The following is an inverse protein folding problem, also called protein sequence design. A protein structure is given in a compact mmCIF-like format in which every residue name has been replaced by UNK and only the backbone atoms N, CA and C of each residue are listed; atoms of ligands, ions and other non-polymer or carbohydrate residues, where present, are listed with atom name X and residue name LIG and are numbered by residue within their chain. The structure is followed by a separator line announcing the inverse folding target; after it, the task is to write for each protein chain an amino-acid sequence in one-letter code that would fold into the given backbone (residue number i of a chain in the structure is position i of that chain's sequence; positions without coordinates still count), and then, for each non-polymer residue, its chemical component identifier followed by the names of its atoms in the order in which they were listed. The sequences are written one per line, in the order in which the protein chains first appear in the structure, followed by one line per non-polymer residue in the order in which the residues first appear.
data_IF_445208863269
#
_entry.id   IF_445208863269
#
_cell.length_a   1.000
_cell.length_b   1.000
_cell.length_c   1.000
_cell.angle_alpha   90.00
_cell.angle_beta   90.00
_cell.angle_gamma   90.00
#
_symmetry.space_group_name_H-M   'P 1'
#
loop_
_entity.id
_entity.type
_entity.pdbx_description
1 polymer ?
#
# COMPACT_ATOMS: atom_id res chain seq x y z
N UNK A 1 -0.72 -10.07 8.60
CA UNK A 1 -1.91 -10.12 7.90
C UNK A 1 -1.26 -10.11 6.58
N UNK A 2 0.31 -10.46 6.39
CA UNK A 2 1.45 -10.44 4.88
C UNK A 2 1.21 -11.52 4.39
N UNK A 3 1.03 -12.99 4.86
CA UNK A 3 0.75 -13.95 4.41
C UNK A 3 -0.08 -14.40 4.02
N UNK A 4 -1.52 -13.83 3.79
CA UNK A 4 -2.49 -14.75 2.87
C UNK A 4 -3.07 -14.02 1.82
N UNK A 5 -2.22 -12.79 1.55
CA UNK A 5 -1.74 -12.38 0.02
C UNK A 5 -1.05 -13.59 -0.60
N UNK A 6 0.09 -14.08 -0.13
CA UNK A 6 0.18 -15.33 -0.35
C UNK A 6 0.11 -16.24 -1.05
N UNK A 7 -1.36 -16.71 -0.22
CA UNK A 7 -1.89 -18.11 -0.84
C UNK A 7 -3.26 -17.90 -1.38
N UNK A 8 -3.92 -16.75 -1.60
CA UNK A 8 -4.67 -15.88 -1.74
C UNK A 8 -4.71 -15.50 -3.38
N UNK A 9 -3.37 -14.84 -3.60
CA UNK A 9 -3.64 -14.20 -5.11
C UNK A 9 -2.61 -15.18 -6.11
N UNK A 10 -2.22 -16.60 -6.03
CA UNK A 10 -1.79 -17.49 -6.71
C UNK A 10 -3.35 -18.44 -6.66
N UNK A 11 -4.31 -18.39 -5.96
CA UNK A 11 -5.28 -19.21 -6.30
C UNK A 11 -6.22 -18.54 -7.02
N UNK A 12 -6.51 -16.64 -6.65
CA UNK A 12 -7.33 -16.23 -7.34
C UNK A 12 -7.12 -16.03 -9.23
N UNK A 13 -5.65 -15.65 -9.80
CA UNK A 13 -4.93 -15.76 -10.70
C UNK A 13 -5.17 -16.97 -11.54
N UNK A 14 -5.47 -17.99 -10.79
CA UNK A 14 -5.71 -19.16 -11.45
C UNK A 14 -7.28 -19.57 -11.71
N UNK A 15 -7.67 -19.36 -10.99
CA UNK A 15 -9.41 -19.86 -10.50
C UNK A 15 -10.30 -18.70 -11.45
N UNK A 16 -10.17 -17.60 -11.27
CA UNK A 16 -10.64 -16.31 -12.41
C UNK A 16 -10.35 -16.03 -13.37
N UNK A 17 -8.91 -16.24 -13.36
CA UNK A 17 -7.98 -16.08 -14.42
C UNK A 17 -7.83 -14.65 -14.75
N UNK A 18 -7.12 -13.73 -15.74
CA UNK A 18 -6.51 -12.35 -15.99
C UNK A 18 -7.77 -11.28 -16.39
N UNK A 19 -8.59 -11.93 -17.28
CA UNK A 19 -10.05 -11.21 -17.51
C UNK A 19 -10.77 -11.12 -16.20
N UNK A 20 -11.33 -11.96 -15.44
CA UNK A 20 -12.27 -11.46 -14.64
C UNK A 20 -11.74 -11.02 -13.64
N UNK A 21 -10.93 -11.56 -12.98
CA UNK A 21 -10.13 -10.54 -11.76
C UNK A 21 -9.58 -8.99 -12.13
N UNK A 22 -9.39 -8.79 -13.40
CA UNK A 22 -8.84 -7.48 -14.30
C UNK A 22 -10.25 -7.11 -13.95
N UNK A 23 -11.58 -7.56 -14.34
CA UNK A 23 -12.51 -6.42 -14.19
C UNK A 23 -13.03 -6.26 -12.99
N UNK A 24 -12.74 -7.44 -11.96
CA UNK A 24 -12.63 -6.89 -10.51
C UNK A 24 -11.53 -5.81 -9.72
N UNK A 25 -10.49 -5.78 -9.96
CA UNK A 25 -9.88 -5.19 -9.88
C UNK A 25 -9.95 -3.83 -10.54
N UNK A 26 -10.57 -3.29 -11.81
CA UNK A 26 -11.18 -2.12 -12.31
C UNK A 26 -12.10 -1.62 -11.67
N UNK A 27 -13.44 -2.01 -11.21
CA UNK A 27 -14.56 -1.75 -10.63
C UNK A 27 -14.33 -1.36 -9.07
N UNK A 28 -13.40 -2.03 -8.46
CA UNK A 28 -12.99 -2.05 -7.02
C UNK A 28 -11.67 -0.53 -7.09
N UNK A 29 -11.00 -0.29 -7.91
CA UNK A 29 -10.56 0.65 -8.01
C UNK A 29 -11.43 1.84 -7.90
N UNK A 30 -12.26 2.01 -9.29
CA UNK A 30 -13.01 2.99 -9.02
C UNK A 30 -14.01 3.33 -7.92
N UNK A 31 -14.12 2.13 -7.40
CA UNK A 31 -14.85 2.71 -5.89
C UNK A 31 -14.32 2.90 -5.04
N UNK A 32 -12.78 2.74 -4.88
CA UNK A 32 -11.73 3.43 -3.75
C UNK A 32 -11.54 4.26 -4.10
N UNK A 33 -11.29 5.20 -5.39
CA UNK A 33 -11.13 6.39 -5.68
C UNK A 33 -12.32 6.95 -5.57
N UNK A 34 -13.49 7.17 -5.33
CA UNK A 34 -14.91 7.66 -4.73
C UNK A 34 -14.87 7.65 -3.42
N UNK A 35 -14.90 6.21 -2.90
CA UNK A 35 -14.93 6.31 -1.11
C UNK A 35 -13.71 7.37 -0.49
N UNK A 36 -12.49 7.62 -1.08
CA UNK A 36 -11.67 8.45 -0.67
C UNK A 36 -12.32 10.39 -1.00
N UNK A 37 -12.65 10.14 -2.11
CA UNK A 37 -12.96 11.35 -2.29
C UNK A 37 -14.54 11.78 -1.94
N UNK A 38 -15.37 11.19 -1.39
CA UNK A 38 -16.26 11.07 -0.56
C UNK A 38 -16.30 11.44 0.78
N UNK A 39 -14.87 10.90 1.12
CA UNK A 39 -14.77 10.92 2.78
C UNK A 39 -14.42 12.51 3.05
N UNK A 40 -13.70 13.02 1.70
CA UNK A 40 -13.12 14.58 2.02
C UNK A 40 -11.98 14.69 3.31
N UNK A 41 -11.25 13.37 3.34
CA UNK A 41 -10.34 13.77 4.70
C UNK A 41 -10.83 12.92 5.89
N UNK A 42 -11.51 12.82 5.67
CA UNK A 42 -12.73 12.63 7.97
C UNK A 42 -11.26 11.28 8.44
N UNK A 43 -10.98 10.54 7.95
CA UNK A 43 -10.29 9.26 8.14
C UNK A 43 -9.10 10.02 8.43
N UNK A 44 -8.08 10.92 8.55
CA UNK A 44 -7.48 11.56 9.30
C UNK A 44 -7.57 12.54 10.25
N UNK A 45 -8.43 13.39 10.16
CA UNK A 45 -9.05 14.17 10.80
C UNK A 45 -9.96 13.52 12.10
N UNK A 46 -10.04 12.69 11.77
CA UNK A 46 -11.28 12.08 12.85
C UNK A 46 -10.22 11.69 14.29
N UNK A 47 -9.33 10.72 13.36
CA UNK A 47 -7.94 10.29 14.90
C UNK A 47 -7.64 11.54 15.45
N UNK A 48 -7.44 12.59 14.50
CA UNK A 48 -6.71 13.65 15.49
C UNK A 48 -7.56 14.35 16.27
N UNK A 49 -8.80 14.91 15.90
CA UNK A 49 -10.01 15.30 16.85
C UNK A 49 -10.32 14.54 18.02
N UNK A 50 -10.50 13.30 17.60
CA UNK A 50 -11.00 12.32 19.21
C UNK A 50 -9.25 12.15 19.74
N UNK A 51 -8.23 12.07 19.46
CA UNK A 51 -7.15 12.21 20.11
C UNK A 51 -7.03 13.39 20.98
N UNK A 52 -7.34 14.56 20.65
CA UNK A 52 -7.48 15.63 21.42
C UNK A 52 -8.45 15.80 22.72
N UNK A 53 -9.81 14.73 22.52
CA UNK A 53 -10.49 15.08 23.27
C UNK A 53 -10.93 13.60 24.17
N UNK A 54 -9.81 13.12 24.18
CA UNK A 54 -9.74 11.30 25.43
C UNK A 54 -9.71 11.42 26.30
N UNK A 55 -9.64 13.13 26.62
CA UNK A 55 -9.27 12.71 28.51
C UNK A 55 -10.72 13.22 29.03
N UNK A 56 -12.12 13.70 27.88
CA UNK A 56 -13.51 13.96 28.39
C UNK A 56 -14.26 13.19 28.04
N UNK A 57 -14.77 12.02 28.56
CA UNK A 57 -15.83 11.39 28.01
C UNK A 57 -16.49 11.94 27.33
N UNK A 58 -17.74 13.14 27.57
CA UNK A 58 -18.58 13.64 27.22
C UNK A 58 -18.42 14.62 25.79
N UNK A 59 -16.97 15.13 25.90
CA UNK A 59 -16.71 16.17 24.58
C UNK A 59 -16.52 14.65 23.99
N UNK A 60 -15.66 13.64 23.84
CA UNK A 60 -15.17 12.32 22.77
C UNK A 60 -16.69 11.93 22.56
N UNK A 61 -17.38 11.81 22.73
CA UNK A 61 -19.15 11.44 22.73
C UNK A 61 -19.39 12.32 21.80
N UNK A 62 -19.21 13.43 21.78
CA UNK A 62 -20.42 14.69 21.15
C UNK A 62 -19.57 14.05 19.69
N UNK A 63 -17.60 14.19 20.00
CA UNK A 63 -17.32 14.78 18.29
C UNK A 63 -17.38 12.96 17.66
N UNK A 64 -17.56 11.89 18.74
CA UNK A 64 -17.68 10.75 17.90
C UNK A 64 -19.30 10.95 17.24
N UNK A 65 -19.97 11.51 17.87
CA UNK A 65 -21.86 11.18 17.27
C UNK A 65 -21.38 12.39 15.63
N UNK A 66 -21.02 13.23 15.72
CA UNK A 66 -20.93 14.92 14.91
C UNK A 66 -20.21 14.18 13.73
N UNK A 67 -18.84 13.51 14.16
CA UNK A 67 -18.70 12.97 12.67
C UNK A 67 -19.09 11.83 12.22
N UNK A 68 -19.65 10.49 12.89
CA UNK A 68 -20.29 9.50 12.51
C UNK A 68 -20.92 9.99 11.55
N UNK A 69 -22.55 10.86 11.72
CA UNK A 69 -23.55 11.32 11.37
C UNK A 69 -22.69 12.47 9.94
N UNK A 70 -21.71 13.08 10.10
CA UNK A 70 -21.08 13.52 8.81
C UNK A 70 -20.93 12.86 7.73
N UNK A 71 -19.68 11.38 8.32
CA UNK A 71 -19.63 10.34 7.76
C UNK A 71 -21.09 9.49 6.69
N UNK A 72 -22.60 9.64 7.50
CA UNK A 72 -23.26 9.40 6.97
C UNK A 72 -23.81 9.89 5.78
N UNK A 73 -24.02 11.43 6.10
CA UNK A 73 -24.27 12.43 5.09
C UNK A 73 -23.34 12.02 3.99
N UNK A 74 -21.95 12.53 4.04
CA UNK A 74 -21.61 12.07 2.97
C UNK A 74 -21.45 10.51 2.04
N UNK A 75 -21.73 9.87 3.32
CA UNK A 75 -22.17 8.35 2.22
C UNK A 75 -22.93 8.27 1.54
N UNK A 76 -24.17 9.25 1.75
CA UNK A 76 -25.13 9.03 0.95
C UNK A 76 -25.00 10.21 -0.44
N UNK A 77 -24.61 11.09 0.01
CA UNK A 77 -24.06 11.81 -1.56
C UNK A 77 -23.19 11.12 -1.97
N UNK A 78 -22.26 9.92 -1.33
CA UNK A 78 -21.27 9.18 -1.95
C UNK A 78 -22.14 8.37 -3.04
N UNK A 79 -22.91 7.94 -2.43
CA UNK A 79 -24.04 6.66 -3.31
C UNK A 79 -24.97 7.15 -4.18
N UNK A 80 -25.26 8.54 -3.83
CA UNK A 80 -26.16 9.22 -5.61
C UNK A 80 -24.88 9.42 -6.37
N UNK A 81 -23.77 9.78 -6.04
CA UNK A 81 -23.13 10.16 -7.24
C UNK A 81 -22.34 8.40 -7.86
N UNK A 82 -21.75 7.48 -7.00
CA UNK A 82 -22.17 5.87 -7.36
C UNK A 82 -23.26 5.56 -8.30
N UNK A 83 -24.18 6.22 -8.29
CA UNK A 83 -25.53 5.44 -8.86
C UNK A 83 -25.49 6.20 -10.31
N UNK A 84 -25.15 7.34 -10.11
CA UNK A 84 -24.61 8.21 -11.66
C UNK A 84 -23.93 7.24 -12.23
N UNK A 85 -22.66 7.06 -11.50
CA UNK A 85 -21.59 6.57 -12.38
C UNK A 85 -21.80 4.88 -12.92
N UNK A 86 -22.76 4.32 -11.84
CA UNK A 86 -23.21 3.06 -12.51
C UNK A 86 -23.93 2.69 -13.44
N UNK A 87 -24.91 3.46 -13.79
CA UNK A 87 -25.97 3.56 -14.89
C UNK A 87 -24.88 3.89 -16.12
N UNK A 88 -24.16 4.88 -15.71
CA UNK A 88 -23.32 5.20 -17.04
C UNK A 88 -21.99 4.32 -17.35
N UNK A 89 -22.12 3.11 -16.66
CA UNK A 89 -20.75 2.03 -16.74
C UNK A 89 -21.32 0.95 -17.57
N UNK A 90 -20.68 0.22 -18.56
CA UNK A 90 -20.63 -0.92 -19.12
C UNK A 90 -20.30 -2.25 -17.98
N UNK A 91 -20.38 -1.96 -16.73
CA UNK A 91 -20.33 -3.41 -15.42
C UNK A 91 -21.86 -2.82 -14.67
N UNK A 92 -22.66 -2.00 -15.32
CA UNK A 92 -23.64 -1.90 -14.23
C UNK A 92 -24.83 -2.65 -13.74
N UNK A 93 -24.09 -3.99 -13.67
CA UNK A 93 -24.70 -4.93 -13.58
C UNK A 93 -23.57 -5.50 -12.04
N UNK A 94 -22.73 -4.86 -11.85
CA UNK A 94 -21.58 -5.87 -10.99
C UNK A 94 -21.05 -4.27 -9.71
N UNK A 95 -21.34 -3.13 -10.38
CA UNK A 95 -21.53 -2.12 -9.55
C UNK A 95 -22.72 -2.22 -8.22
N UNK A 96 -23.70 -2.19 -8.17
CA UNK A 96 -24.19 -2.56 -7.61
C UNK A 96 -23.69 -3.10 -5.84
N UNK A 97 -22.99 -4.02 -6.44
CA UNK A 97 -22.68 -4.96 -5.28
C UNK A 97 -21.49 -4.18 -4.52
N UNK A 98 -20.99 -3.35 -4.90
CA UNK A 98 -19.92 -2.58 -4.09
C UNK A 98 -20.75 -1.56 -3.32
N UNK A 99 -22.44 -1.28 -3.18
CA UNK A 99 -23.06 -0.44 -2.16
C UNK A 99 -22.55 -1.02 -0.91
N UNK A 100 -22.07 -2.33 -0.11
CA UNK A 100 -21.65 -2.65 0.52
C UNK A 100 -20.12 -2.44 1.19
N UNK A 101 -19.63 -2.42 0.32
CA UNK A 101 -18.00 -1.88 0.48
C UNK A 101 -18.30 -0.17 0.62
N UNK A 102 -18.52 0.67 -0.34
CA UNK A 102 -19.04 2.07 0.53
C UNK A 102 -19.67 2.14 1.81
N UNK A 103 -20.69 1.35 2.39
CA UNK A 103 -21.50 1.39 3.04
C UNK A 103 -20.39 1.23 4.16
N UNK A 104 -19.94 -0.03 4.02
CA UNK A 104 -18.49 -0.50 4.88
C UNK A 104 -17.83 0.24 5.12
N UNK A 105 -17.08 1.20 4.26
CA UNK A 105 -16.12 2.80 4.56
C UNK A 105 -16.54 3.57 5.44
N UNK A 106 -18.14 3.93 5.31
CA UNK A 106 -18.19 5.29 5.57
C UNK A 106 -18.46 5.00 7.28
N UNK A 107 -18.85 3.64 7.05
CA UNK A 107 -19.40 3.36 8.20
C UNK A 107 -18.05 2.25 9.58
N UNK A 108 -17.21 2.35 9.07
CA UNK A 108 -15.57 1.84 9.70
C UNK A 108 -15.64 2.90 10.98
N UNK A 109 -15.50 2.64 12.24
CA UNK A 109 -15.08 3.50 13.18
C UNK A 109 -13.90 3.00 13.81
N UNK A 110 -13.00 2.41 13.35
CA UNK A 110 -11.41 2.14 13.72
C UNK A 110 -10.39 3.41 13.83
N UNK A 111 -11.06 4.38 13.13
CA UNK A 111 -10.71 6.02 12.90
C UNK A 111 -10.59 6.17 15.04
N UNK A 112 -11.70 5.64 15.64
CA UNK A 112 -11.75 6.23 16.91
C UNK A 112 -11.20 5.43 17.88
N UNK A 113 -10.89 4.39 17.73
CA UNK A 113 -10.25 3.34 18.65
C UNK A 113 -8.68 3.82 18.41
N UNK A 114 -7.98 4.23 17.00
CA UNK A 114 -6.96 4.05 17.15
C UNK A 114 -7.14 5.99 17.46
N UNK A 115 -7.42 7.10 17.95
CA UNK A 115 -7.68 8.03 18.35
C UNK A 115 -7.43 7.71 20.43
N UNK A 116 -8.29 7.05 20.41
CA UNK A 116 -7.80 6.58 21.88
C UNK A 116 -6.70 5.99 22.01
N UNK A 117 -5.95 5.55 20.94
CA UNK A 117 -4.79 4.19 21.23
C UNK A 117 -5.37 2.90 21.93
N UNK A 118 -6.43 2.46 22.05
CA UNK A 118 -6.72 1.59 21.85
C UNK A 118 -7.21 0.25 20.59
N UNK A 119 -6.40 -0.08 20.14
CA UNK A 119 -6.33 -0.98 19.12
C UNK A 119 -6.35 -2.81 18.89
N UNK A 120 -6.52 -2.74 19.90
CA UNK A 120 -7.03 -3.91 20.56
C UNK A 120 -8.51 -4.64 19.56
N UNK A 121 -9.39 -4.14 19.82
CA UNK A 121 -10.61 -4.19 19.42
C UNK A 121 -10.91 -4.38 17.67
N UNK A 122 -9.73 -3.06 17.06
CA UNK A 122 -9.43 -3.38 15.69
C UNK A 122 -8.99 -4.40 15.37
N UNK A 123 -7.79 -4.72 15.64
CA UNK A 123 -6.45 -5.53 15.64
C UNK A 123 -6.95 -6.81 15.50
N UNK A 124 -8.27 -7.71 16.43
CA UNK A 124 -8.99 -8.88 16.74
C UNK A 124 -9.84 -9.20 15.69
N UNK A 125 -10.79 -7.89 15.41
CA UNK A 125 -11.77 -7.86 14.51
C UNK A 125 -11.30 -8.04 12.85
N UNK A 126 -9.99 -7.55 12.65
CA UNK A 126 -9.76 -7.33 11.29
C UNK A 126 -8.82 -9.24 10.92
N UNK A 127 -8.34 -9.18 12.02
CA UNK A 127 -8.06 -11.05 12.03
C UNK A 127 -9.07 -11.69 11.54
N UNK A 128 -10.15 -11.86 13.00
CA UNK A 128 -10.98 -12.76 12.49
C UNK A 128 -12.18 -12.56 11.41
N UNK A 129 -12.00 -11.24 11.09
CA UNK A 129 -13.38 -11.20 9.75
C UNK A 129 -12.37 -11.94 8.19
N UNK A 130 -11.30 -11.41 8.41
CA UNK A 130 -10.14 -11.75 7.02
C UNK A 130 -9.93 -13.16 7.52
N UNK A 131 -9.39 -14.17 8.05
CA UNK A 131 -9.55 -15.30 8.53
C UNK A 131 -10.96 -15.93 7.71
N UNK A 132 -12.57 -15.87 8.70
CA UNK A 132 -13.85 -16.25 7.66
C UNK A 132 -13.57 -15.87 6.23
N UNK A 133 -13.43 -14.52 5.65
CA UNK A 133 -13.13 -14.37 4.66
C UNK A 133 -12.59 -14.97 3.37
N UNK A 134 -11.03 -15.52 4.04
CA UNK A 134 -10.36 -16.06 3.30
C UNK A 134 -10.68 -17.26 3.30
N UNK A 135 -10.82 -18.01 4.19
CA UNK A 135 -12.10 -19.62 4.12
C UNK A 135 -12.77 -19.52 3.18
N UNK A 136 -13.58 -18.47 3.26
CA UNK A 136 -14.41 -18.56 1.92
C UNK A 136 -14.24 -17.97 0.95
N UNK A 137 -13.47 -17.30 0.78
CA UNK A 137 -13.26 -17.25 -0.52
C UNK A 137 -12.14 -18.76 -1.52
N UNK A 138 -11.58 -19.66 -0.70
CA UNK A 138 -11.62 -21.02 -0.99
C UNK A 138 -12.75 -21.75 -1.29
N UNK A 139 -13.55 -21.78 -0.13
CA UNK A 139 -14.51 -22.35 -0.48
C UNK A 139 -15.35 -22.38 -1.69
N UNK A 140 -16.00 -20.91 -1.94
CA UNK A 140 -17.25 -20.84 -2.45
C UNK A 140 -16.47 -19.99 -3.94
N UNK A 141 -15.36 -19.73 -4.21
CA UNK A 141 -15.06 -19.96 -5.35
C UNK A 141 -14.02 -20.47 -6.20
N UNK A 142 -14.89 -21.31 -7.17
CA UNK A 142 -14.09 -22.75 -7.77
C UNK A 142 -13.74 -22.52 -9.33
N UNK A 143 -14.77 -21.93 -9.73
CA UNK A 143 -14.19 -21.12 -11.63
C UNK A 143 -14.05 -19.86 -12.02
N UNK A 144 -14.25 -19.66 -12.55
CA UNK A 144 -14.29 -18.37 -13.84
C UNK A 144 -15.50 -17.37 -13.74
N UNK A 145 -16.65 -18.39 -13.57
CA UNK A 145 -18.05 -17.30 -13.04
C UNK A 145 -18.16 -16.95 -12.05
N UNK A 146 -17.28 -17.51 -10.67
CA UNK A 146 -17.65 -17.09 -9.33
C UNK A 146 -16.99 -15.48 -9.34
N UNK A 147 -16.63 -15.15 -10.11
CA UNK A 147 -15.90 -13.69 -10.31
C UNK A 147 -17.22 -12.74 -9.24
N UNK A 148 -18.52 -12.80 -9.69
CA UNK A 148 -19.43 -12.08 -9.31
C UNK A 148 -19.26 -12.08 -7.81
N UNK A 149 -19.28 -13.75 -7.42
CA UNK A 149 -19.10 -13.83 -5.32
C UNK A 149 -18.21 -13.46 -5.27
N UNK A 150 -16.66 -13.35 -5.70
CA UNK A 150 -15.32 -12.68 -5.18
C UNK A 150 -15.69 -11.20 -4.73
N UNK A 151 -16.43 -10.29 -5.51
CA UNK A 151 -16.86 -9.22 -5.55
C UNK A 151 -18.10 -8.59 -4.63
N UNK A 152 -18.78 -9.87 -4.26
CA UNK A 152 -19.48 -10.17 -3.33
C UNK A 152 -18.99 -10.24 -1.81
N UNK A 153 -18.30 -11.25 -2.15
CA UNK A 153 -16.90 -11.58 -0.89
C UNK A 153 -16.57 -10.52 -0.41
N UNK A 154 -15.64 -9.33 -1.17
CA UNK A 154 -14.78 -8.61 -0.71
C UNK A 154 -15.73 -7.35 -0.45
N UNK A 155 -16.83 -7.04 -0.67
CA UNK A 155 -17.25 -6.37 -0.46
C UNK A 155 -18.45 -6.18 0.74
N UNK A 156 -18.90 -7.73 0.82
CA UNK A 156 -19.20 -7.92 2.48
C UNK A 156 -18.35 -7.79 3.73
N UNK A 157 -16.94 -8.13 3.62
CA UNK A 157 -16.13 -8.21 4.16
C UNK A 157 -15.38 -6.84 4.38
N UNK A 158 -15.80 -5.87 3.94
CA UNK A 158 -15.64 -4.79 4.03
C UNK A 158 -16.65 -4.01 5.24
N UNK A 159 -17.91 -4.55 4.56
CA UNK A 159 -19.14 -4.35 5.85
C UNK A 159 -19.07 -4.84 6.95
N UNK A 160 -18.69 -6.30 7.18
CA UNK A 160 -18.65 -6.44 8.17
C UNK A 160 -17.70 -5.81 8.93
N UNK A 161 -16.66 -5.80 8.58
CA UNK A 161 -15.51 -5.26 9.69
C UNK A 161 -15.91 -3.88 10.07
N UNK A 162 -17.13 -3.12 9.47
CA UNK A 162 -17.61 -1.96 10.14
C UNK A 162 -18.31 -2.76 10.99
N UNK A 163 -19.38 -2.98 10.83
CA UNK A 163 -20.51 -4.01 11.83
C UNK A 163 -20.23 -4.32 13.23
N UNK A 164 -19.31 -5.48 12.50
CA UNK A 164 -18.71 -5.91 14.03
C UNK A 164 -17.48 -5.18 14.95
N UNK A 165 -16.92 -4.02 14.72
CA UNK A 165 -16.80 -2.95 15.77
C UNK A 165 -17.44 -2.48 16.62
N UNK A 166 -18.88 -2.21 16.60
CA UNK A 166 -19.77 -1.47 16.93
C UNK A 166 -20.20 -1.65 18.35
N UNK A 167 -20.76 -3.48 18.92
CA UNK A 167 -20.43 -3.53 19.97
C UNK A 167 -19.76 -2.94 21.23
N UNK A 168 -18.11 -2.93 20.75
CA UNK A 168 -17.06 -2.52 21.47
C UNK A 168 -17.09 -0.79 22.01
N UNK A 169 -17.51 -0.02 20.63
CA UNK A 169 -17.86 1.24 20.84
C UNK A 169 -18.76 1.83 22.77
N UNK A 170 -19.70 0.61 22.57
CA UNK A 170 -20.98 0.74 23.69
C UNK A 170 -20.22 0.95 24.97
N UNK A 171 -19.00 0.30 25.20
CA UNK A 171 -18.43 0.89 26.59
C UNK A 171 -17.26 1.90 26.79
N UNK A 172 -17.15 2.40 25.56
CA UNK A 172 -16.74 3.68 25.59
C UNK A 172 -17.19 5.43 25.15
N UNK A 173 -18.88 5.16 24.52
CA UNK A 173 -19.71 6.21 24.81
C UNK A 173 -20.44 6.41 25.71
N UNK A 174 -20.21 7.55 25.87
CA UNK A 174 -21.62 8.19 27.16
C UNK A 174 -22.81 8.51 26.69
N UNK A 175 -23.93 8.59 27.12
CA UNK A 175 -25.11 8.97 26.39
C UNK A 175 -25.28 10.73 26.38
N UNK A 176 -25.30 10.93 25.18
CA UNK A 176 -25.45 12.36 24.14
C UNK A 176 -26.71 12.98 23.89
N UNK A 177 -26.84 14.23 24.33
CA UNK A 177 -28.30 14.78 23.19
C UNK A 177 -27.96 14.70 22.10
N UNK A 178 -28.51 14.41 21.02
CA UNK A 178 -28.93 14.40 19.49
C UNK A 178 -29.12 16.15 19.31
N UNK A 179 -29.71 16.71 20.36
CA UNK A 179 -29.93 18.54 20.23
C UNK A 179 -28.79 19.43 20.07
N UNK A 180 -28.17 19.96 19.52
CA UNK A 180 -27.15 21.12 19.80
C UNK A 180 -25.73 20.14 18.98
N UNK A 181 -25.62 19.11 18.55
CA UNK A 181 -24.72 18.55 18.01
C UNK A 181 -24.33 19.52 16.60
N UNK A 182 -22.88 20.05 16.80
CA UNK A 182 -22.59 20.66 15.35
C UNK A 182 -21.72 19.80 14.07
N UNK A 183 -22.10 19.27 13.13
CA UNK A 183 -22.02 18.06 12.72
C UNK A 183 -21.06 18.68 11.49
N UNK A 184 -21.45 19.94 11.32
CA UNK A 184 -20.44 20.73 9.69
C UNK A 184 -19.57 21.62 10.21
N UNK A 185 -19.42 21.83 11.66
CA UNK A 185 -17.93 22.22 12.33
C UNK A 185 -16.58 21.31 11.70
N UNK A 186 -16.96 19.97 11.79
CA UNK A 186 -16.03 19.38 10.90
C UNK A 186 -15.26 19.51 9.57
N UNK A 187 -16.47 19.72 8.55
CA UNK A 187 -16.56 19.89 7.03
C UNK A 187 -15.04 20.84 7.13
N UNK A 188 -15.07 21.71 7.23
CA UNK A 188 -13.86 22.51 6.09
C UNK A 188 -12.69 22.23 7.07
N UNK A 189 -12.31 21.94 8.68
CA UNK A 189 -10.88 21.37 8.91
C UNK A 189 -10.58 19.96 8.44
N UNK A 190 -11.65 18.79 7.82
CA UNK A 190 -11.34 17.75 7.05
C UNK A 190 -10.61 17.87 5.77
N UNK A 191 -11.08 19.16 5.21
CA UNK A 191 -10.71 19.52 3.88
C UNK A 191 -9.29 19.53 3.67
N UNK A 192 -8.50 20.24 4.64
CA UNK A 192 -7.34 20.83 4.80
C UNK A 192 -6.45 19.52 4.76
N UNK A 193 -6.86 17.97 5.20
CA UNK A 193 -6.48 17.22 5.36
C UNK A 193 -6.57 16.26 4.01
N UNK A 194 -7.75 17.01 2.80
CA UNK A 194 -8.04 15.94 2.15
C UNK A 194 -7.53 15.57 0.60
N UNK A 195 -6.52 16.72 0.51
CA UNK A 195 -5.71 16.80 -0.60
C UNK A 195 -4.28 15.93 -0.45
N UNK A 196 -3.46 15.55 0.47
CA UNK A 196 -2.36 14.64 0.61
C UNK A 196 -2.88 13.35 0.49
N UNK A 197 -4.44 12.89 1.27
CA UNK A 197 -4.85 11.47 1.12
C UNK A 197 -5.55 11.27 -0.64
N UNK A 198 -6.76 12.22 -1.19
CA UNK A 198 -6.84 12.24 -2.44
C UNK A 198 -5.44 12.33 -3.31
N UNK A 199 -4.25 12.85 -3.58
CA UNK A 199 -3.30 12.37 -3.61
C UNK A 199 -2.74 10.83 -4.41
N UNK A 200 -2.48 10.52 -2.89
CA UNK A 200 -2.51 9.29 -2.49
C UNK A 200 -3.32 8.17 -3.19
N UNK A 201 -4.09 8.33 -3.26
CA UNK A 201 -5.40 7.38 -3.97
C UNK A 201 -5.49 7.82 -5.12
N UNK A 202 -4.93 8.71 -6.03
CA UNK A 202 -4.84 9.43 -7.31
C UNK A 202 -3.77 8.37 -8.03
N UNK A 203 -2.72 8.31 -7.79
CA UNK A 203 -1.83 7.67 -8.37
C UNK A 203 -1.50 6.04 -7.56
N UNK A 204 -2.24 5.46 -6.54
CA UNK A 204 -2.36 3.99 -6.91
C UNK A 204 -3.22 3.58 -7.70
N UNK A 205 -4.72 4.03 -7.50
CA UNK A 205 -5.76 3.49 -8.68
C UNK A 205 -5.68 4.24 -9.81
N UNK A 206 -5.24 5.17 -10.26
CA UNK A 206 -6.33 5.83 -11.09
C UNK A 206 -5.41 5.13 -12.83
N UNK A 207 -3.54 4.33 -12.23
CA UNK A 207 -3.12 3.58 -13.09
C UNK A 207 -4.28 2.62 -14.00
N UNK A 208 -4.64 1.65 -12.88
CA UNK A 208 -5.64 0.53 -13.53
C UNK A 208 -7.40 1.29 -14.36
N UNK A 209 -7.55 2.65 -13.74
CA UNK A 209 -8.48 3.00 -14.54
C UNK A 209 -8.07 3.13 -15.89
N UNK A 210 -6.58 4.19 -16.15
CA UNK A 210 -6.58 4.68 -17.62
C UNK A 210 -6.08 3.50 -18.05
N UNK A 211 -5.62 2.35 -17.42
CA UNK A 211 -5.35 0.69 -18.32
C UNK A 211 -6.70 0.23 -18.73
N UNK A 212 -7.78 0.15 -17.96
CA UNK A 212 -9.06 0.22 -18.97
C UNK A 212 -9.65 1.01 -20.16
N UNK A 213 -9.43 2.33 -19.90
CA UNK A 213 -9.53 3.23 -21.05
C UNK A 213 -9.09 3.27 -22.31
N UNK A 214 -7.68 3.39 -21.95
CA UNK A 214 -6.87 3.13 -23.51
C UNK A 214 -6.42 1.88 -23.66
N UNK A 215 -6.13 0.68 -22.79
CA UNK A 215 -5.94 -0.44 -23.61
C UNK A 215 -6.71 -1.63 -23.57
N UNK A 216 -8.24 -1.22 -23.61
CA UNK A 216 -9.79 -1.63 -23.20
C UNK A 216 -9.79 -3.12 -23.22
N UNK A 217 -8.73 -4.13 -23.14
CA UNK A 217 -8.83 -5.14 -22.41
C UNK A 217 -8.42 -5.67 -20.84
N UNK A 218 -9.37 -6.02 -19.87
CA UNK A 218 -9.32 -5.88 -18.97
C UNK A 218 -8.13 -6.56 -17.97
N UNK A 219 -8.16 -7.93 -18.83
CA UNK A 219 -6.58 -8.89 -18.69
C UNK A 219 -5.75 -8.31 -18.26
N UNK A 220 -5.09 -6.64 -19.29
CA UNK A 220 -4.11 -5.49 -18.27
C UNK A 220 -3.74 -5.36 -17.15
N UNK A 221 -5.56 -5.05 -16.72
CA UNK A 221 -4.95 -4.14 -15.35
C UNK A 221 -4.58 -5.42 -14.11
N UNK A 222 -4.88 -6.90 -14.76
CA UNK A 222 -5.19 -8.03 -13.47
C UNK A 222 -3.26 -8.38 -13.65
N UNK A 223 -3.05 -8.11 -14.91
CA UNK A 223 -1.21 -7.97 -15.36
C UNK A 223 -0.59 -7.11 -14.40
N UNK A 224 -0.70 -5.79 -14.51
CA UNK A 224 -0.23 -4.83 -14.03
C UNK A 224 -0.61 -5.17 -12.39
N UNK A 225 -1.69 -5.15 -11.96
CA UNK A 225 -2.05 -5.14 -10.64
C UNK A 225 -1.32 -6.36 -9.35
N UNK A 226 -1.53 -7.43 -10.69
CA UNK A 226 -0.68 -8.65 -9.61
C UNK A 226 0.95 -8.42 -9.34
N UNK A 227 1.40 -8.42 -11.05
CA UNK A 227 2.91 -8.03 -10.94
C UNK A 227 3.23 -7.01 -10.30
N UNK A 228 2.78 -5.74 -9.90
CA UNK A 228 2.94 -4.68 -8.97
C UNK A 228 2.42 -5.07 -7.23
N UNK A 229 1.93 -5.60 -6.96
CA UNK A 229 1.54 -6.75 -5.66
C UNK A 229 2.80 -7.83 -5.30
N UNK A 230 3.45 -8.57 -6.14
CA UNK A 230 4.45 -9.41 -6.06
C UNK A 230 5.71 -8.76 -6.03
N UNK A 231 6.10 -7.60 -6.56
CA UNK A 231 7.05 -6.66 -6.79
C UNK A 231 7.58 -5.95 -5.08
N UNK A 232 5.93 -5.14 -4.79
CA UNK A 232 5.75 -4.35 -3.40
C UNK A 232 6.02 -5.69 -2.22
N UNK A 233 6.05 -7.06 -2.36
CA UNK A 233 6.22 -7.44 -1.04
C UNK A 233 6.53 -7.55 -0.65
N UNK A 234 8.68 -7.57 -1.01
CA UNK A 234 9.47 -7.67 0.28
C UNK A 234 9.44 -6.61 1.28
N UNK A 235 8.60 -5.21 0.91
CA UNK A 235 8.80 -3.81 1.55
C UNK A 235 8.29 -4.19 2.94
N UNK A 236 7.47 -5.04 2.66
CA UNK A 236 6.89 -5.01 4.50
C UNK A 236 7.93 -5.69 5.50
N UNK A 237 9.28 -6.07 4.99
CA UNK A 237 10.26 -6.13 6.18
C UNK A 237 10.60 -4.76 6.32
N UNK A 238 10.91 -4.00 5.03
CA UNK A 238 11.13 -2.48 5.36
C UNK A 238 10.00 -1.95 6.29
N UNK A 239 9.23 -2.16 6.03
CA UNK A 239 7.84 -0.90 7.14
C UNK A 239 7.94 -1.49 8.38
N UNK A 240 8.37 -2.65 8.49
CA UNK A 240 8.60 -3.13 10.25
C UNK A 240 9.77 -2.61 11.15
N UNK A 241 10.50 -2.23 10.17
CA UNK A 241 11.77 -1.71 10.70
C UNK A 241 11.26 -0.42 10.71
N UNK A 242 10.74 0.32 10.33
CA UNK A 242 10.14 1.44 10.14
C UNK A 242 9.37 1.83 11.74
N UNK A 243 8.85 1.05 11.87
CA UNK A 243 7.84 1.35 13.54
C UNK A 243 9.13 1.25 14.52
N UNK A 244 9.70 0.76 14.25
CA UNK A 244 11.05 0.59 15.45
C UNK A 244 11.48 1.87 15.77
N UNK A 245 12.06 2.21 14.22
CA UNK A 245 13.12 3.23 14.32
C UNK A 245 12.32 4.91 14.50
N UNK A 246 11.35 4.67 14.23
CA UNK A 246 10.18 6.46 13.80
C UNK A 246 10.16 7.11 15.41
N UNK A 247 9.45 6.39 16.36
CA UNK A 247 9.59 7.20 17.57
C UNK A 247 10.92 7.21 18.34
N UNK A 248 12.57 6.60 18.32
CA UNK A 248 13.90 6.67 18.65
C UNK A 248 13.65 8.29 17.56
N UNK A 249 13.80 8.64 16.28
CA UNK A 249 14.28 9.34 15.53
C UNK A 249 13.36 10.39 16.12
N UNK A 250 12.30 10.65 16.29
CA UNK A 250 11.28 11.87 17.05
C UNK A 250 11.54 11.98 18.32
N UNK A 251 11.93 11.46 19.10
CA UNK A 251 12.87 11.47 20.32
C UNK A 251 14.02 12.64 20.41
N UNK A 252 14.70 11.96 19.43
CA UNK A 252 16.51 12.63 19.54
C UNK A 252 16.22 13.88 18.86
N UNK A 253 15.28 13.78 17.87
CA UNK A 253 15.14 15.12 17.30
C UNK A 253 14.58 16.38 18.33
N UNK A 254 13.26 16.13 18.96
CA UNK A 254 12.99 16.71 20.04
C UNK A 254 14.20 17.17 21.36
N UNK A 255 15.30 16.08 21.50
CA UNK A 255 16.12 16.51 22.15
C UNK A 255 16.95 17.05 21.42
N UNK A 256 17.21 17.40 20.53
CA UNK A 256 18.39 18.51 19.99
C UNK A 256 19.64 17.71 19.51
N UNK A 257 19.43 16.44 19.80
CA UNK A 257 20.57 15.44 18.91
C UNK A 257 20.80 15.00 17.71
N UNK A 258 21.24 16.44 16.88
CA UNK A 258 21.29 15.95 15.61
C UNK A 258 21.87 14.50 14.89
N UNK A 259 22.64 14.60 15.89
CA UNK A 259 23.94 13.42 15.73
C UNK A 259 23.57 11.88 15.47
N UNK A 260 22.94 12.28 16.53
CA UNK A 260 22.02 10.39 17.18
C UNK A 260 20.62 10.64 15.71
N UNK A 261 19.81 11.65 15.56
CA UNK A 261 19.41 11.68 14.22
C UNK A 261 19.46 11.20 13.17
N UNK A 262 20.93 11.92 12.77
CA UNK A 262 21.38 11.21 11.30
C UNK A 262 21.88 9.74 11.53
N UNK A 263 22.51 9.27 12.59
CA UNK A 263 23.15 7.89 13.07
C UNK A 263 22.18 6.95 12.94
N UNK A 264 20.74 7.14 13.04
CA UNK A 264 19.41 6.56 13.10
C UNK A 264 19.21 6.60 11.65
N UNK A 265 19.07 7.62 10.78
CA UNK A 265 18.77 7.86 9.43
C UNK A 265 19.55 7.07 8.67
N UNK A 266 20.60 7.24 8.51
CA UNK A 266 21.70 6.26 8.06
C UNK A 266 22.02 5.17 8.14
N UNK A 267 21.76 4.58 9.39
CA UNK A 267 21.01 3.10 9.75
C UNK A 267 19.63 2.74 9.04
N UNK A 268 18.94 3.79 9.12
CA UNK A 268 17.39 2.80 8.46
C UNK A 268 17.87 2.63 7.15
N UNK A 269 18.40 3.69 6.47
CA UNK A 269 18.79 3.59 4.87
C UNK A 269 19.65 1.65 4.61
N UNK A 270 20.70 2.04 5.29
CA UNK A 270 21.98 1.04 5.24
C UNK A 270 21.02 -0.82 5.31
N UNK A 271 20.11 -0.28 6.43
CA UNK A 271 19.37 -2.14 6.71
C UNK A 271 18.43 -1.91 5.65
N UNK A 272 17.35 -1.25 5.49
CA UNK A 272 16.25 -1.10 4.62
C UNK A 272 16.96 -1.66 2.86
N UNK A 273 18.01 -1.33 2.51
CA UNK A 273 18.58 -1.31 1.55
C UNK A 273 19.22 -2.72 1.28
N UNK A 274 19.91 -3.31 2.20
CA UNK A 274 20.63 -4.95 2.50
C UNK A 274 19.47 -5.33 2.54
N UNK A 275 18.39 -5.72 2.89
CA UNK A 275 17.46 -6.33 2.58
C UNK A 275 16.71 -6.31 1.27
N UNK A 276 16.25 -4.84 0.66
CA UNK A 276 15.33 -4.53 -0.83
C UNK A 276 16.39 -4.91 -1.69
N UNK A 277 17.30 -4.81 -2.03
CA UNK A 277 18.93 -4.49 -2.95
C UNK A 277 18.95 -6.06 -3.58
N UNK A 278 19.11 -7.22 -2.71
CA UNK A 278 19.12 -8.58 -3.11
C UNK A 278 17.46 -9.09 -3.32
N UNK A 279 16.23 -8.66 -2.62
CA UNK A 279 15.32 -8.83 -2.36
C UNK A 279 14.64 -8.33 -4.51
N UNK A 280 15.29 -7.29 -5.23
CA UNK A 280 15.22 -6.57 -6.24
C UNK A 280 15.83 -7.67 -7.71
N UNK A 281 17.32 -7.61 -7.31
CA UNK A 281 17.50 -8.51 -8.26
C UNK A 281 17.94 -9.77 -8.41
N UNK A 282 16.91 -10.75 -7.42
CA UNK A 282 16.69 -12.23 -6.63
C UNK A 282 15.45 -11.91 -7.70
N UNK A 283 14.33 -11.11 -7.33
CA UNK A 283 13.01 -11.43 -8.19
C UNK A 283 13.26 -11.22 -9.70
N UNK A 284 14.10 -10.06 -10.05
CA UNK A 284 14.35 -10.27 -11.27
C UNK A 284 14.85 -11.30 -12.27
N UNK A 285 15.92 -11.88 -11.38
CA UNK A 285 16.56 -13.11 -11.92
C UNK A 285 15.73 -14.18 -12.06
N UNK A 286 14.61 -14.39 -10.67
CA UNK A 286 13.39 -15.61 -10.77
C UNK A 286 12.32 -15.43 -11.62
N UNK A 287 12.32 -14.19 -12.07
CA UNK A 287 10.98 -13.67 -12.67
C UNK A 287 9.85 -14.75 -13.63
N UNK A 288 10.78 -15.42 -14.55
CA UNK A 288 10.09 -15.94 -15.63
C UNK A 288 9.81 -17.34 -14.71
N UNK A 289 10.18 -17.66 -14.16
CA UNK A 289 9.97 -19.10 -13.33
C UNK A 289 8.42 -18.90 -11.93
N UNK A 290 9.44 -17.84 -11.60
CA UNK A 290 8.26 -17.01 -10.93
C UNK A 290 6.62 -17.18 -10.86
N UNK A 291 6.71 -15.98 -11.80
CA UNK A 291 5.33 -15.71 -12.44
C UNK A 291 4.46 -16.78 -12.70
N UNK A 292 5.17 -18.07 -13.65
CA UNK A 292 4.89 -19.20 -14.03
C UNK A 292 4.53 -19.92 -13.04
N UNK A 293 4.80 -20.48 -11.69
CA UNK A 293 5.00 -20.78 -10.55
C UNK A 293 3.66 -20.46 -9.56
N UNK A 294 3.85 -19.16 -9.49
CA UNK A 294 2.64 -18.34 -8.69
C UNK A 294 1.90 -18.15 -9.06
N UNK A 295 1.71 -17.03 -10.30
CA UNK A 295 0.42 -16.18 -10.70
C UNK A 295 0.22 -17.57 -11.88
N UNK A 296 0.32 -18.13 -12.28
CA UNK A 296 0.04 -19.45 -13.01
C UNK A 296 0.13 -19.23 -14.85
N UNK A 297 -0.54 -20.04 -15.91
CA UNK A 297 -0.24 -20.02 -16.92
C UNK A 297 -0.19 -18.78 -17.82
N UNK A 298 -1.20 -17.99 -17.66
CA UNK A 298 -2.24 -17.27 -18.08
C UNK A 298 -1.30 -15.67 -18.03
N UNK A 299 -0.28 -15.54 -16.63
CA UNK A 299 0.83 -14.86 -16.62
C UNK A 299 2.08 -15.28 -16.77
N UNK A 300 2.34 -16.33 -17.52
CA UNK A 300 3.61 -16.39 -17.89
C UNK A 300 4.36 -15.85 -18.09
N UNK A 301 3.82 -15.06 -19.06
CA UNK A 301 4.17 -14.05 -20.43
C UNK A 301 4.13 -12.67 -19.74
N UNK A 302 4.33 -12.39 -18.40
CA UNK A 302 4.09 -11.16 -17.87
C UNK A 302 5.51 -10.91 -17.41
N UNK A 303 6.15 -11.87 -17.17
CA UNK A 303 7.31 -11.84 -16.35
C UNK A 303 8.48 -10.49 -16.51
N UNK A 304 8.17 -9.96 -17.83
CA UNK A 304 9.30 -8.63 -18.03
C UNK A 304 8.38 -8.05 -17.60
N UNK A 305 7.13 -7.46 -17.06
CA UNK A 305 6.53 -6.18 -16.77
C UNK A 305 6.86 -6.51 -15.22
N UNK A 306 7.02 -8.06 -14.17
CA UNK A 306 7.35 -7.81 -12.68
C UNK A 306 8.98 -7.62 -12.66
N UNK A 307 9.85 -8.20 -13.67
CA UNK A 307 11.16 -7.54 -13.77
C UNK A 307 11.48 -5.84 -13.89
N UNK A 308 10.22 -5.07 -14.71
CA UNK A 308 10.16 -3.51 -14.47
C UNK A 308 9.45 -3.01 -13.67
N UNK A 309 9.21 -3.55 -12.57
CA UNK A 309 8.45 -3.70 -11.49
C UNK A 309 9.40 -2.91 -10.28
N UNK A 310 10.06 -4.19 -10.33
CA UNK A 310 11.27 -4.32 -9.22
C UNK A 310 12.26 -3.37 -9.08
N UNK A 311 12.19 -2.65 -9.48
CA UNK A 311 13.19 -1.02 -8.88
C UNK A 311 12.21 -0.45 -8.32
N UNK A 312 11.18 -0.39 -8.15
CA UNK A 312 9.92 0.40 -7.19
C UNK A 312 10.64 0.31 -5.86
N UNK A 313 10.83 -1.07 -5.68
CA UNK A 313 10.80 -1.71 -3.90
C UNK A 313 12.42 -0.03 -3.66
N UNK A 314 13.25 -0.02 -4.35
CA UNK A 314 14.37 0.56 -3.92
C UNK A 314 13.71 2.08 -3.39
N UNK A 315 12.72 2.87 -4.50
CA UNK A 315 12.63 4.32 -4.17
C UNK A 315 11.39 4.23 -3.04
N UNK A 316 10.26 2.69 -2.88
CA UNK A 316 9.44 3.14 -1.88
C UNK A 316 9.85 2.93 -0.59
N UNK A 317 11.42 1.66 -0.52
CA UNK A 317 11.90 1.54 0.51
C UNK A 317 12.95 2.88 1.01
N UNK A 318 13.26 3.87 0.27
CA UNK A 318 14.19 4.79 0.60
C UNK A 318 12.97 6.03 0.93
N UNK A 319 11.85 6.43 0.28
CA UNK A 319 11.08 7.22 0.54
C UNK A 319 10.04 6.69 2.14
N UNK A 320 10.24 5.37 2.29
CA UNK A 320 9.62 4.95 4.18
C UNK A 320 11.16 5.77 5.04
N UNK A 321 11.96 5.92 4.99
CA UNK A 321 13.04 6.36 5.46
C UNK A 321 12.70 7.65 5.76
N UNK A 322 12.76 8.02 4.36
CA UNK A 322 12.50 9.83 4.28
C UNK A 322 11.18 11.10 4.34
N UNK A 323 10.07 9.90 4.13
CA UNK A 323 8.71 9.83 4.30
C UNK A 323 8.23 10.19 5.43
N UNK A 324 8.09 8.60 6.00
CA UNK A 324 7.91 8.21 7.18
C UNK A 324 8.57 8.16 8.64
N UNK A 325 9.85 7.77 8.32
CA UNK A 325 10.60 8.15 9.66
C UNK A 325 11.19 9.07 9.90
N UNK A 326 10.76 10.15 8.45
CA UNK A 326 11.72 11.67 9.09
C UNK A 326 10.79 12.71 9.00
N UNK A 327 10.20 13.01 7.94
CA UNK A 327 9.11 13.84 7.46
C UNK A 327 8.20 13.47 8.40
N UNK A 328 7.05 12.41 8.94
CA UNK A 328 6.26 12.06 9.51
C UNK A 328 6.45 12.42 10.84
N UNK A 329 7.77 11.94 11.62
CA UNK A 329 8.56 11.88 12.84
C UNK A 329 8.86 13.01 13.45
N UNK A 330 8.71 14.09 12.61
CA UNK A 330 8.78 15.31 12.58
C UNK A 330 7.90 16.71 12.31
N UNK A 331 6.64 16.10 11.84
CA UNK A 331 5.44 16.71 11.81
C UNK A 331 5.68 17.52 10.57
N UNK A 332 6.06 17.39 9.82
CA UNK A 332 6.53 18.23 8.52
C UNK A 332 5.66 18.03 7.36
N UNK A 333 4.55 17.75 7.66
CA UNK A 333 3.62 18.20 6.61
C UNK A 333 3.44 18.22 5.57
N UNK A 334 3.90 19.64 5.34
CA UNK A 334 3.43 20.36 4.28
C UNK A 334 4.75 19.63 2.88
N UNK A 335 6.11 18.94 3.66
CA UNK A 335 6.84 18.98 2.57
C UNK A 335 6.43 17.69 2.05
N UNK A 336 5.92 16.49 3.07
CA UNK A 336 5.44 15.10 2.30
C UNK A 336 4.16 15.45 1.79
N UNK A 337 3.43 16.65 1.54
CA UNK A 337 2.33 16.75 1.26
C UNK A 337 2.66 16.70 -0.82
N UNK A 338 3.52 18.05 -0.26
CA UNK A 338 3.91 18.05 -1.66
C UNK A 338 4.81 17.01 -2.20
N UNK A 339 5.70 16.63 -1.83
CA UNK A 339 5.92 15.16 -2.18
C UNK A 339 5.09 14.27 -2.95
N UNK A 340 4.10 13.91 -2.02
CA UNK A 340 3.13 13.07 -3.00
C UNK A 340 2.21 13.72 -3.72
N UNK A 341 2.21 15.12 -4.16
CA UNK A 341 1.56 15.90 -4.79
C UNK A 341 1.98 15.71 -6.26
N UNK A 342 3.49 15.47 -6.14
CA UNK A 342 4.09 16.14 -7.12
C UNK A 342 4.27 14.44 -7.84
N UNK A 343 4.26 13.40 -6.96
CA UNK A 343 4.34 12.07 -7.47
C UNK A 343 3.12 11.73 -7.96
N UNK A 344 1.66 12.02 -7.67
CA UNK A 344 0.61 11.89 -8.32
C UNK A 344 0.33 12.46 -9.68
N UNK A 345 0.51 13.94 -9.58
CA UNK A 345 0.76 14.73 -10.97
C UNK A 345 1.80 14.33 -11.92
N UNK A 346 2.79 13.84 -11.52
CA UNK A 346 3.55 13.32 -12.68
C UNK A 346 3.47 11.67 -13.17
N UNK A 347 2.75 10.95 -12.12
CA UNK A 347 2.18 9.60 -12.22
C UNK A 347 1.41 10.20 -13.30
N UNK A 348 0.03 10.66 -13.52
CA UNK A 348 -1.04 10.43 -14.05
C UNK A 348 -0.61 11.32 -15.60
N UNK A 349 0.76 12.19 -15.80
CA UNK A 349 0.85 13.07 -16.77
C UNK A 349 1.41 11.67 -17.97
N UNK A 350 2.56 11.31 -16.91
CA UNK A 350 3.46 9.93 -17.45
C UNK A 350 2.39 8.94 -18.15
N UNK A 351 1.54 8.79 -17.32
CA UNK A 351 0.35 7.22 -17.60
C UNK A 351 -0.11 7.32 -19.27
N UNK A 352 -0.55 8.98 -19.02
CA UNK A 352 -1.77 9.46 -19.98
C UNK A 352 -0.73 9.87 -21.71
N UNK A 353 0.46 10.07 -21.51
CA UNK A 353 1.54 9.91 -22.61
C UNK A 353 2.38 8.40 -22.63
N UNK A 354 2.35 7.77 -22.18
CA UNK A 354 3.16 6.70 -22.27
C UNK A 354 2.15 5.06 -21.96
N UNK A 355 1.11 5.04 -21.75
CA UNK A 355 0.62 3.89 -21.81
C UNK A 355 -0.44 3.60 -23.25
N UNK A 356 -0.70 5.20 -24.12
CA UNK A 356 -0.96 4.76 -25.51
C UNK A 356 0.67 4.60 -26.25
N UNK A 357 1.41 4.61 -25.70
CA UNK A 357 2.59 4.13 -26.94
C UNK A 357 3.73 3.09 -26.98
N UNK A 358 3.54 2.26 -25.51
CA UNK A 358 3.86 1.32 -24.95
C UNK A 358 3.25 0.39 -23.75
N UNK A 359 2.19 0.65 -23.89
CA UNK A 359 1.51 -0.20 -23.20
C UNK A 359 1.57 -0.25 -21.63
N UNK A 360 1.47 -1.31 -20.57
CA UNK A 360 1.56 -1.35 -19.60
C UNK A 360 2.78 -0.74 -18.98
N UNK A 361 3.98 -0.89 -19.75
CA UNK A 361 5.61 -0.50 -19.67
C UNK A 361 4.93 1.09 -19.44
N UNK A 362 4.27 1.49 -20.03
CA UNK A 362 3.88 3.32 -19.49
C UNK A 362 3.39 3.28 -18.55
N UNK A 363 2.68 2.78 -17.72
CA UNK A 363 2.07 2.68 -16.31
C UNK A 363 3.20 2.29 -15.52
N UNK A 364 4.25 1.14 -15.46
CA UNK A 364 5.08 0.94 -14.86
C UNK A 364 6.12 2.19 -14.77
N UNK A 365 6.72 2.83 -16.21
CA UNK A 365 7.45 3.93 -15.70
C UNK A 365 6.74 4.83 -15.01
N UNK A 366 5.23 5.12 -15.05
CA UNK A 366 4.51 6.31 -14.58
C UNK A 366 4.92 6.36 -12.83
N UNK A 367 4.96 5.19 -12.56
CA UNK A 367 4.30 4.66 -11.15
C UNK A 367 6.22 4.64 -10.61
N UNK A 368 7.22 4.07 -11.24
CA UNK A 368 8.33 4.42 -11.27
C UNK A 368 8.72 5.73 -10.84
N UNK A 369 8.90 6.63 -11.87
CA UNK A 369 8.78 8.04 -11.86
C UNK A 369 8.78 8.78 -10.63
N UNK A 370 6.72 8.22 -10.16
CA UNK A 370 6.57 9.00 -9.25
C UNK A 370 6.94 8.67 -7.67
N UNK A 371 7.28 7.36 -7.54
CA UNK A 371 7.96 7.11 -6.38
C UNK A 371 9.50 7.95 -6.66
N UNK A 372 10.16 7.58 -7.61
CA UNK A 372 11.59 8.56 -7.69
C UNK A 372 11.25 10.01 -7.20
N UNK A 373 10.68 10.22 -7.59
CA UNK A 373 10.35 12.10 -7.30
C UNK A 373 9.48 12.70 -5.81
N UNK A 374 8.72 11.98 -5.45
CA UNK A 374 8.27 11.51 -4.20
C UNK A 374 10.19 11.15 -3.53
N UNK A 375 10.26 10.32 -3.72
CA UNK A 375 11.65 10.01 -2.90
C UNK A 375 12.38 11.42 -2.77
N UNK A 376 13.13 12.20 -4.01
CA UNK A 376 14.04 13.02 -4.19
C UNK A 376 13.05 13.93 -3.52
N UNK A 377 12.30 14.28 -3.54
CA UNK A 377 11.66 15.74 -2.29
C UNK A 377 12.06 15.14 -1.19
N UNK A 378 11.43 14.34 -0.63
CA UNK A 378 11.75 14.02 0.51
C UNK A 378 13.14 13.90 0.71
N UNK A 379 13.96 13.37 0.17
CA UNK A 379 15.68 13.18 0.50
C UNK A 379 16.23 14.69 0.56
N UNK A 380 15.59 15.82 -0.22
CA UNK A 380 16.01 17.39 -0.85
C UNK A 380 15.88 17.58 1.08
N UNK A 381 14.71 17.65 1.40
CA UNK A 381 14.19 18.74 2.76
C UNK A 381 15.07 17.37 3.46
N UNK A 382 15.50 16.74 3.98
CA UNK A 382 15.85 15.34 4.66
C UNK A 382 17.20 16.03 4.84
N UNK A 383 17.77 15.86 3.27
CA UNK A 383 19.58 16.54 3.53
C UNK A 383 19.51 17.98 3.52
N UNK A 384 18.77 19.02 3.45
CA UNK A 384 19.20 20.03 4.13
C UNK A 384 18.55 20.63 5.65
N UNK A 385 18.76 19.26 5.98
CA UNK A 385 18.29 19.65 7.75
C UNK A 385 19.59 19.13 8.01
N UNK A 386 20.11 17.79 7.80
CA UNK A 386 20.93 16.77 8.36
C UNK A 386 22.52 16.73 7.70
N UNK A 387 22.22 17.30 6.59
CA UNK A 387 23.53 17.42 5.93
C UNK A 387 23.86 16.05 4.86
N UNK A 388 25.33 15.59 4.81
CA UNK A 388 25.19 14.73 3.97
C UNK A 388 25.35 13.14 4.87
N UNK A 389 25.16 12.06 4.35
CA UNK A 389 24.79 10.88 4.89
C UNK A 389 26.25 10.19 4.87
N UNK A 390 27.59 10.20 4.13
CA UNK A 390 28.29 9.48 4.12
C UNK A 390 28.12 8.05 3.48
N UNK A 391 26.63 7.49 3.07
CA UNK A 391 26.31 6.45 2.64
C UNK A 391 26.35 5.38 1.28
N UNK A 392 27.30 6.28 0.12
CA UNK A 392 27.34 6.16 -0.89
C UNK A 392 28.39 4.45 -1.21
N UNK A 393 29.24 4.49 -0.23
CA UNK A 393 30.23 3.45 -0.39
C UNK A 393 29.42 2.41 0.22
N UNK A 394 29.01 2.61 0.54
CA UNK A 394 28.02 0.83 1.08
C UNK A 394 27.00 0.78 0.33
N UNK A 395 26.11 1.82 0.03
CA UNK A 395 24.82 1.21 -1.00
C UNK A 395 26.06 1.05 -2.46
N UNK A 396 27.38 1.65 -2.81
CA UNK A 396 28.13 0.50 -3.87
C UNK A 396 28.08 -0.94 -3.75
N UNK A 397 28.86 -1.33 -2.61
CA UNK A 397 29.17 -2.66 -2.02
C UNK A 397 28.28 -3.81 -2.39
N UNK A 398 26.56 -2.62 -1.39
CA UNK A 398 25.35 -4.13 -1.34
C UNK A 398 24.53 -3.73 -2.84
N UNK A 399 24.62 -2.95 -3.65
CA UNK A 399 24.64 -3.14 -4.82
C UNK A 399 25.44 -4.20 -5.67
N UNK A 400 26.77 -4.01 -5.68
CA UNK A 400 27.41 -4.98 -6.43
C UNK A 400 27.53 -6.42 -5.83
N UNK A 401 26.99 -6.36 -4.47
CA UNK A 401 26.65 -7.85 -4.20
C UNK A 401 25.17 -8.44 -4.46
N UNK A 402 24.40 -7.73 -4.44
CA UNK A 402 23.03 -8.14 -4.54
C UNK A 402 23.19 -8.34 -6.17
N UNK A 403 23.84 -7.45 -7.65
CA UNK A 403 24.13 -8.01 -8.94
C UNK A 403 24.63 -8.62 -9.37
N UNK A 404 25.35 -9.62 -8.78
CA UNK A 404 26.61 -10.37 -8.47
C UNK A 404 25.63 -11.81 -8.06
N UNK A 405 24.98 -11.41 -7.24
CA UNK A 405 24.00 -12.67 -7.09
C UNK A 405 23.15 -12.85 -7.83
N UNK A 406 21.94 -11.45 -8.05
CA UNK A 406 21.39 -12.32 -9.45
C UNK A 406 21.72 -12.61 -10.55
N UNK A 407 23.08 -12.04 -10.83
CA UNK A 407 23.59 -12.69 -12.28
C UNK A 407 23.94 -14.23 -12.06
N UNK A 408 23.89 -14.57 -10.76
CA UNK A 408 24.56 -16.25 -10.39
C UNK A 408 23.55 -16.90 -10.30
N UNK A 409 22.11 -16.27 -9.89
CA UNK A 409 21.09 -16.78 -9.62
C UNK A 409 19.93 -16.39 -11.10
N UNK A 410 20.72 -15.85 -12.22
CA UNK A 410 20.11 -15.60 -13.39
C UNK A 410 21.02 -16.97 -14.14
N UNK A 411 21.64 -17.13 -14.29
CA UNK A 411 22.46 -18.24 -14.60
C UNK A 411 21.89 -19.51 -14.72
N UNK A 412 21.30 -19.58 -13.14
CA UNK A 412 21.06 -21.03 -12.98
C UNK A 412 19.38 -21.44 -13.31
N UNK A 413 18.87 -20.53 -14.59
CA UNK A 413 18.21 -20.22 -15.35
C UNK A 413 18.37 -21.56 -16.45
N UNK A 414 19.41 -22.27 -16.64
CA UNK A 414 20.10 -22.35 -17.77
C UNK A 414 20.20 -24.17 -17.52
N UNK A 415 19.88 -24.51 -15.95
CA UNK A 415 19.81 -25.51 -15.29
C UNK A 415 18.34 -26.52 -16.03
N UNK A 416 18.80 -27.70 -16.55
CA UNK A 416 17.58 -28.43 -17.38
C UNK A 416 17.12 -29.02 -16.20
N UNK A 417 16.31 -28.75 -14.88
CA UNK A 417 15.76 -28.99 -13.92
C UNK A 417 14.29 -28.76 -14.43
N UNK A 418 13.27 -29.19 -13.37
CA UNK A 418 11.59 -28.66 -13.65
C UNK A 418 12.10 -27.37 -12.77
N UNK A 419 10.90 -25.85 -13.05
CA UNK A 419 10.67 -25.26 -12.64
C UNK A 419 10.59 -24.64 -10.79
N UNK A 420 9.81 -25.94 -10.53
CA UNK A 420 9.67 -25.71 -8.95
C UNK A 420 11.45 -25.96 -8.56
N UNK A 421 11.91 -26.86 -8.79
CA UNK A 421 13.29 -27.57 -7.90
C UNK A 421 14.48 -26.46 -8.54
N UNK A 422 13.78 -25.67 -9.93
CA UNK A 422 14.77 -24.65 -10.32
C UNK A 422 14.78 -23.24 -9.41
N UNK A 423 13.39 -23.16 -9.04
CA UNK A 423 13.03 -21.95 -8.01
C UNK A 423 13.92 -21.92 -7.10
N UNK A 424 13.49 -23.54 -6.11
CA UNK A 424 14.27 -23.51 -5.06
C UNK A 424 15.41 -23.29 -4.39
N UNK A 425 15.93 -23.72 -5.54
CA UNK A 425 17.83 -23.75 -5.72
C UNK A 425 18.11 -22.54 -6.15
N UNK A 426 17.73 -21.59 -6.76
CA UNK A 426 17.48 -20.07 -7.20
C UNK A 426 17.60 -19.23 -5.85
N UNK A 427 16.39 -19.29 -4.78
CA UNK A 427 16.24 -18.96 -3.70
C UNK A 427 17.52 -19.45 -2.61
N UNK A 428 17.88 -20.70 -2.58
CA UNK A 428 18.89 -21.12 -1.48
C UNK A 428 19.98 -20.14 -2.13
N UNK A 429 20.57 -20.66 -3.44
CA UNK A 429 21.54 -20.03 -3.85
C UNK A 429 22.22 -18.25 -3.77
N UNK A 430 20.95 -17.51 -3.85
CA UNK A 430 21.16 -16.16 -3.92
C UNK A 430 21.00 -15.67 -2.33
N UNK A 431 20.26 -16.76 -1.20
CA UNK A 431 20.48 -15.97 -0.01
C UNK A 431 22.01 -16.82 0.51
N UNK A 432 22.54 -17.56 0.29
CA UNK A 432 23.89 -17.70 0.53
C UNK A 432 25.51 -17.19 0.14
N UNK A 433 25.07 -16.85 -1.46
CA UNK A 433 26.04 -15.82 -2.36
C UNK A 433 25.72 -14.55 -1.76
N UNK A 434 24.74 -14.04 -1.53
CA UNK A 434 24.51 -12.69 -1.07
C UNK A 434 24.86 -12.58 0.64
N UNK A 435 24.62 -13.49 1.37
CA UNK A 435 24.84 -13.57 2.29
C UNK A 435 26.62 -13.51 2.85
N UNK A 436 26.82 -14.33 2.46
CA UNK A 436 28.68 -14.78 1.48
C UNK A 436 29.09 -13.41 1.17
N UNK A 437 28.72 -12.68 0.48
CA UNK A 437 29.49 -11.74 -0.32
C UNK A 437 29.49 -10.47 0.87
N UNK A 438 28.39 -10.40 1.21
CA UNK A 438 28.31 -9.48 2.66
C UNK A 438 29.28 -9.40 4.19
N UNK A 439 29.08 -10.81 4.50
CA UNK A 439 29.90 -11.11 5.42
C UNK A 439 31.64 -10.65 5.18
N UNK A 440 31.60 -11.78 3.97
CA UNK A 440 33.06 -11.38 3.27
C UNK A 440 33.67 -9.88 3.17
N UNK A 441 32.86 -8.95 2.67
CA UNK A 441 33.66 -7.65 2.47
C UNK A 441 32.54 -6.91 4.21
N UNK A 442 32.56 -7.87 5.43
CA UNK A 442 31.98 -6.76 6.58
C UNK A 442 31.01 -5.88 6.18
N UNK A 443 30.35 -5.77 5.87
CA UNK A 443 29.31 -4.73 5.50
C UNK A 443 28.11 -4.66 6.66
N UNK A 444 28.01 -5.71 6.87
CA UNK A 444 27.17 -6.87 7.84
C UNK A 444 27.42 -5.59 9.33
N UNK A 445 28.30 -6.15 9.38
CA UNK A 445 29.06 -5.84 10.20
C UNK A 445 29.17 -4.25 11.03
N UNK A 446 29.68 -3.48 9.69
CA UNK A 446 29.58 -2.12 9.81
C UNK A 446 28.05 -1.71 9.74
N UNK A 447 27.09 -2.23 9.55
CA UNK A 447 25.59 -1.67 9.62
C UNK A 447 25.01 -2.06 11.06
N UNK A 448 25.58 -3.05 11.53
CA UNK A 448 25.45 -3.30 12.85
C UNK A 448 25.97 -2.35 13.78
N UNK A 449 26.71 -2.35 13.72
CA UNK A 449 27.58 -1.28 14.68
C UNK A 449 26.82 0.51 14.46
N UNK A 450 26.81 0.61 13.50
CA UNK A 450 25.95 2.18 13.32
C UNK A 450 24.71 2.12 14.32
#
# INVERSE_FOLDING_TARGET
MTILPLATIPYLTRVLGSYNLGIARYTESVVQILTVFGLLGLVWYSNRIVAYNRQNDRLLSNCFWEIFFMRIILMICTLVVFGAITLGSEYRDIFPIYIFYIMGTFLDTSWFFTGIEEMKPVVIRNYIVRIISTILLFVLIRGRDDMVIYIWLSSLTMFANSIVIFPFLKSRLTRVSFKGLNIFRHFLPSLALFLPQAATQIYVQCDKVLIKYILKDPSYISFYTENEKIAKMPLVLATALSTVLMPRIAFEFKSGNKDRVTKFIRKAFLSIYLIIAPCCTGLMAVAKNFDLLFLGKEFADTYPLLISFCPIMIFIGFSNVTGIQYLVALDRKKELTLSYVTAAVSNLILDILLIPRIGLYGAVLGTLCAEFFAFVIQYHYMRKDLGSFHIAGMIIRISIAALIMGAIVGGLNLLPVGPVLQLAVQVVAGVLIFLFLMLGSGTIKEVLQL
#
